data_IF_219740651466
#
_entry.id   IF_219740651466
#
_cell.length_a   1.000
_cell.length_b   1.000
_cell.length_c   1.000
_cell.angle_alpha   90.00
_cell.angle_beta   90.00
_cell.angle_gamma   90.00
#
_symmetry.space_group_name_H-M   'P 1'
#
loop_
_entity.id
_entity.type
_entity.pdbx_description
1 polymer ?
#
# COMPACT_ATOMS: atom_id res chain seq x y z
N UNK A 1 -3.00 -18.30 -1.88
CA UNK A 1 -3.36 -17.94 -3.25
C UNK A 1 -3.29 -16.69 -3.62
N UNK A 2 -2.08 -17.04 -4.28
CA UNK A 2 -1.63 -16.09 -5.65
C UNK A 2 -2.70 -16.08 -6.41
N UNK A 3 -3.57 -15.02 -6.61
CA UNK A 3 -4.36 -15.01 -7.94
C UNK A 3 -3.63 -14.62 -9.00
N UNK A 4 -2.94 -15.55 -9.55
CA UNK A 4 -1.85 -15.67 -10.52
C UNK A 4 -3.10 -15.00 -11.45
N UNK A 5 -3.49 -13.63 -11.79
CA UNK A 5 -3.97 -13.53 -13.14
C UNK A 5 -3.62 -13.34 -13.84
N UNK A 6 -2.91 -14.55 -14.33
CA UNK A 6 -2.13 -14.45 -15.78
C UNK A 6 -2.35 -14.31 -17.11
N UNK A 7 -2.13 -12.66 -17.13
CA UNK A 7 -2.13 -12.34 -18.51
C UNK A 7 -1.12 -13.09 -19.48
N UNK A 8 -1.47 -13.79 -20.36
CA UNK A 8 -0.17 -14.51 -21.09
C UNK A 8 0.94 -13.86 -21.95
N UNK A 9 0.46 -12.30 -22.07
CA UNK A 9 1.05 -11.56 -23.18
C UNK A 9 2.28 -10.51 -22.44
N UNK A 10 2.45 -10.51 -21.22
CA UNK A 10 3.41 -9.84 -21.27
C UNK A 10 4.90 -10.71 -21.06
N UNK A 11 4.87 -11.27 -20.78
CA UNK A 11 6.06 -12.69 -20.44
C UNK A 11 6.36 -13.34 -21.41
N UNK A 12 6.14 -12.68 -22.70
CA UNK A 12 6.54 -12.90 -24.33
C UNK A 12 7.81 -12.11 -24.55
N UNK A 13 7.95 -10.89 -24.00
CA UNK A 13 8.88 -9.64 -24.90
C UNK A 13 9.40 -8.74 -23.49
N UNK A 14 10.38 -9.69 -23.03
CA UNK A 14 11.55 -8.79 -21.71
C UNK A 14 11.10 -8.19 -20.92
N UNK A 15 9.61 -8.03 -20.39
CA UNK A 15 8.68 -7.41 -19.62
C UNK A 15 8.25 -8.46 -18.19
N UNK A 16 9.01 -9.33 -17.94
CA UNK A 16 9.04 -10.21 -16.35
C UNK A 16 8.40 -9.15 -15.52
N UNK A 17 7.21 -8.53 -15.87
CA UNK A 17 6.26 -7.88 -15.13
C UNK A 17 5.27 -8.35 -13.97
N UNK A 18 5.96 -8.86 -12.53
CA UNK A 18 5.35 -9.59 -11.67
C UNK A 18 4.70 -8.84 -10.94
N UNK A 19 3.22 -8.46 -11.00
CA UNK A 19 2.29 -7.69 -10.25
C UNK A 19 2.62 -8.27 -8.47
N UNK A 20 3.36 -7.15 -8.11
CA UNK A 20 3.78 -7.67 -6.69
C UNK A 20 2.10 -8.06 -5.77
N UNK A 21 2.38 -8.97 -4.48
CA UNK A 21 1.13 -9.74 -4.31
C UNK A 21 0.09 -8.91 -3.47
N UNK A 22 0.68 -7.55 -3.21
CA UNK A 22 0.00 -6.61 -2.80
C UNK A 22 -0.41 -5.15 -2.98
N UNK A 23 -0.33 -5.47 -4.62
CA UNK A 23 -0.71 -4.76 -5.27
C UNK A 23 -2.26 -4.86 -6.27
N UNK A 24 -3.12 -4.09 -6.34
CA UNK A 24 -4.25 -3.94 -7.25
C UNK A 24 -3.80 -4.11 -8.83
N UNK A 25 -3.58 -5.23 -9.97
CA UNK A 25 -3.38 -5.38 -10.96
C UNK A 25 -3.91 -3.55 -11.65
N UNK A 26 -4.94 -3.10 -11.81
CA UNK A 26 -5.54 -1.92 -12.43
C UNK A 26 -4.31 -0.86 -12.18
N UNK A 27 -4.09 -0.61 -10.84
CA UNK A 27 -3.07 0.64 -9.96
C UNK A 27 -1.79 0.25 -10.27
N UNK A 28 -1.30 -1.10 -10.81
CA UNK A 28 0.12 -1.56 -11.18
C UNK A 28 -0.25 -1.31 -12.39
N UNK A 29 -0.75 -1.41 -13.36
CA UNK A 29 -0.69 -0.92 -15.03
C UNK A 29 -1.10 0.73 -15.39
N UNK A 30 -1.48 1.30 -14.23
CA UNK A 30 -1.90 2.77 -14.33
C UNK A 30 -0.54 3.70 -13.83
N UNK A 31 0.18 2.71 -13.07
CA UNK A 31 1.94 3.27 -12.30
C UNK A 31 2.60 3.15 -13.42
N UNK A 32 2.47 2.19 -14.15
CA UNK A 32 3.73 1.86 -15.69
C UNK A 32 3.08 2.47 -16.79
N UNK A 33 1.98 3.03 -17.26
CA UNK A 33 1.85 4.06 -17.82
C UNK A 33 1.79 5.66 -17.38
N UNK A 34 2.26 5.89 -16.32
CA UNK A 34 2.02 7.32 -15.59
C UNK A 34 3.09 7.98 -16.23
N UNK A 35 3.28 9.31 -16.48
CA UNK A 35 4.51 9.90 -16.94
C UNK A 35 4.75 10.68 -15.84
N UNK A 36 6.00 10.78 -15.36
CA UNK A 36 6.36 11.68 -14.25
C UNK A 36 7.00 12.88 -14.73
N UNK A 37 7.20 14.24 -14.36
CA UNK A 37 8.12 15.14 -14.65
C UNK A 37 9.42 15.37 -14.75
N UNK A 38 10.06 14.19 -13.75
CA UNK A 38 11.23 14.11 -14.04
C UNK A 38 12.11 12.90 -14.83
N UNK A 39 11.18 11.79 -14.99
CA UNK A 39 11.70 10.99 -15.41
C UNK A 39 10.58 11.06 -17.28
N UNK A 40 10.46 11.90 -17.27
CA UNK A 40 9.34 11.73 -18.53
C UNK A 40 9.81 11.14 -20.22
N UNK A 41 10.98 11.58 -20.48
CA UNK A 41 11.77 10.98 -21.05
C UNK A 41 11.87 9.33 -21.10
N UNK A 42 11.56 8.81 -19.86
CA UNK A 42 12.12 7.14 -19.55
C UNK A 42 11.10 6.72 -19.74
N UNK A 43 9.84 7.47 -19.20
CA UNK A 43 8.49 7.16 -19.27
C UNK A 43 7.60 7.06 -20.68
N UNK A 44 8.30 7.85 -21.67
CA UNK A 44 7.37 7.73 -22.63
C UNK A 44 8.27 6.76 -23.46
N UNK A 45 9.07 6.68 -23.59
CA UNK A 45 9.97 5.23 -24.04
C UNK A 45 9.58 4.29 -23.55
N UNK A 46 9.13 3.69 -22.41
CA UNK A 46 8.24 2.53 -21.72
C UNK A 46 7.04 2.22 -22.22
N UNK A 47 6.06 3.50 -22.43
CA UNK A 47 4.69 3.54 -23.07
C UNK A 47 4.90 3.23 -24.65
N UNK A 48 5.71 4.05 -25.54
CA UNK A 48 6.00 3.47 -26.46
C UNK A 48 6.15 2.20 -26.99
N UNK A 49 7.13 1.64 -26.07
CA UNK A 49 7.63 0.05 -26.34
C UNK A 49 6.31 -0.84 -25.89
N UNK A 50 5.44 -0.41 -24.79
CA UNK A 50 4.19 -1.28 -24.28
C UNK A 50 3.38 -0.87 -25.34
N UNK A 51 3.13 -0.24 -26.17
CA UNK A 51 1.88 0.01 -27.19
C UNK A 51 2.21 -0.99 -28.45
N UNK A 52 3.92 -0.86 -28.83
CA UNK A 52 4.22 -1.62 -29.78
C UNK A 52 3.95 -3.52 -29.61
N UNK A 53 4.15 -3.51 -27.82
CA UNK A 53 4.43 -5.19 -27.38
C UNK A 53 2.96 -5.49 -27.60
N UNK A 54 2.52 -4.16 -27.44
CA UNK A 54 0.49 -4.91 -27.36
C UNK A 54 0.00 -5.44 -28.66
N UNK A 55 0.29 -4.43 -29.71
CA UNK A 55 0.19 -4.12 -30.85
C UNK A 55 0.22 -5.80 -31.77
N UNK A 56 1.53 -5.85 -31.75
CA UNK A 56 1.83 -7.36 -32.16
C UNK A 56 1.41 -8.67 -31.27
N UNK A 57 0.76 -8.44 -30.04
CA UNK A 57 -0.04 -9.64 -29.57
C UNK A 57 -1.36 -9.85 -30.15
N UNK A 58 -1.72 -11.39 -29.88
CA UNK A 58 -2.64 -12.04 -30.72
C UNK A 58 -4.09 -11.30 -29.73
N UNK A 59 -3.67 -11.65 -29.09
CA UNK A 59 -4.97 -10.70 -27.83
C UNK A 59 -5.31 -9.35 -28.63
N UNK A 60 -4.60 -8.60 -28.99
CA UNK A 60 -5.06 -7.39 -29.96
C UNK A 60 -5.63 -7.91 -31.34
N UNK A 61 -5.41 -8.55 -32.37
CA UNK A 61 -5.97 -9.06 -33.47
C UNK A 61 -6.94 -9.72 -33.01
N UNK A 62 -7.48 -10.70 -31.67
CA UNK A 62 -9.00 -10.66 -31.14
C UNK A 62 -9.70 -10.02 -31.00
N UNK A 63 -9.56 -8.77 -29.85
CA UNK A 63 -9.92 -7.95 -29.64
C UNK A 63 -10.36 -6.58 -31.14
N UNK A 64 -9.63 -6.44 -32.34
CA UNK A 64 -9.78 -6.18 -33.03
C UNK A 64 -10.56 -7.22 -34.18
N UNK A 65 -10.69 -8.38 -34.24
CA UNK A 65 -12.09 -9.53 -35.00
C UNK A 65 -13.06 -9.69 -34.25
N UNK A 66 -13.30 -9.08 -32.69
CA UNK A 66 -14.87 -9.16 -32.41
C UNK A 66 -14.86 -8.19 -32.05
N UNK A 67 -14.68 -6.61 -31.64
CA UNK A 67 -15.14 -5.56 -31.21
C UNK A 67 -15.48 -4.33 -32.35
N UNK A 68 -14.26 -4.24 -33.13
CA UNK A 68 -14.53 -3.68 -34.40
C UNK A 68 -15.65 -3.89 -35.78
N UNK A 69 -16.34 -5.17 -35.65
CA UNK A 69 -17.47 -5.41 -36.21
C UNK A 69 -18.66 -5.16 -35.26
N UNK A 70 -18.43 -5.09 -34.19
CA UNK A 70 -20.45 -4.11 -33.51
C UNK A 70 -19.79 -2.73 -33.41
N UNK A 71 -19.05 -2.05 -33.21
CA UNK A 71 -18.70 -0.88 -33.07
C UNK A 71 -18.42 0.21 -34.75
N UNK A 72 -19.74 0.06 -35.54
CA UNK A 72 -19.57 1.35 -36.69
C UNK A 72 -18.77 2.39 -36.80
N UNK A 73 -17.31 2.52 -36.62
CA UNK A 73 -16.78 3.10 -37.80
C UNK A 73 -16.73 4.85 -38.13
N UNK A 74 -16.98 5.07 -37.19
CA UNK A 74 -16.80 6.90 -36.90
C UNK A 74 -15.99 7.62 -36.10
N UNK A 75 -16.83 7.21 -34.56
CA UNK A 75 -16.50 7.16 -33.40
C UNK A 75 -15.38 7.54 -32.79
N UNK A 76 -14.84 6.58 -32.50
CA UNK A 76 -13.43 5.96 -32.03
C UNK A 76 -12.07 6.32 -32.83
N UNK A 77 -12.25 6.16 -33.88
CA UNK A 77 -11.09 7.17 -35.03
C UNK A 77 -11.13 8.26 -34.54
N UNK A 78 -11.48 8.74 -34.41
CA UNK A 78 -12.34 10.18 -34.14
C UNK A 78 -11.57 10.27 -33.01
N UNK A 79 -12.25 9.53 -31.38
CA UNK A 79 -11.36 9.67 -29.93
C UNK A 79 -10.18 9.28 -29.86
N UNK A 80 -9.19 8.29 -30.96
CA UNK A 80 -8.12 8.05 -31.11
C UNK A 80 -7.06 9.02 -31.53
N UNK A 81 -7.74 9.53 -32.78
CA UNK A 81 -6.91 10.86 -33.06
C UNK A 81 -6.90 12.17 -32.79
N UNK A 82 -8.00 12.30 -31.38
CA UNK A 82 -7.88 13.88 -30.54
C UNK A 82 -7.20 12.89 -29.47
N UNK A 83 -7.12 11.61 -29.13
CA UNK A 83 -6.68 11.88 -27.80
C UNK A 83 -4.56 11.24 -28.34
N UNK A 84 -4.22 11.14 -29.58
CA UNK A 84 -2.76 11.11 -30.20
C UNK A 84 -2.62 12.68 -30.37
N UNK A 85 -3.64 13.43 -30.85
CA UNK A 85 -3.15 14.89 -30.78
C UNK A 85 -2.58 15.25 -29.16
N UNK A 86 -3.82 15.09 -28.78
CA UNK A 86 -3.76 15.48 -27.26
C UNK A 86 -2.69 15.07 -26.69
N UNK A 87 -2.54 14.12 -26.66
CA UNK A 87 -0.81 13.31 -25.75
C UNK A 87 -0.25 13.96 -26.79
N UNK A 88 0.13 14.04 -28.16
CA UNK A 88 1.42 14.66 -28.69
C UNK A 88 1.57 15.81 -28.31
N UNK A 89 0.41 16.49 -28.67
CA UNK A 89 0.49 18.29 -27.91
C UNK A 89 0.90 18.03 -26.10
N UNK A 90 0.64 17.28 -24.96
CA UNK A 90 1.01 17.34 -24.19
C UNK A 90 2.36 17.17 -23.99
N UNK A 91 3.00 16.09 -25.16
CA UNK A 91 4.28 15.64 -25.25
C UNK A 91 4.72 16.93 -25.32
N UNK A 92 5.00 17.53 -25.89
CA UNK A 92 5.76 18.98 -26.70
C UNK A 92 5.12 19.88 -26.21
N UNK A 93 3.95 20.37 -25.15
CA UNK A 93 3.44 21.61 -24.64
C UNK A 93 4.95 21.86 -23.66
N UNK A 94 5.51 20.92 -22.85
CA UNK A 94 6.71 20.56 -21.48
C UNK A 94 7.92 21.40 -22.28
N UNK A 95 8.14 21.29 -23.71
CA UNK A 95 9.35 21.77 -23.58
C UNK A 95 9.46 23.12 -23.82
N UNK A 96 8.25 24.27 -24.26
CA UNK A 96 8.37 25.55 -24.25
C UNK A 96 8.09 26.01 -22.83
N UNK A 97 7.23 25.50 -21.96
CA UNK A 97 7.02 25.73 -20.14
C UNK A 97 8.10 25.36 -18.98
N UNK A 98 8.89 24.51 -19.85
CA UNK A 98 10.07 24.35 -19.10
C UNK A 98 10.78 25.71 -18.99
N UNK A 99 10.85 26.51 -19.69
CA UNK A 99 11.55 27.70 -20.17
C UNK A 99 10.97 28.51 -18.89
N UNK A 100 9.42 28.87 -19.08
CA UNK A 100 9.01 30.07 -18.18
C UNK A 100 8.66 29.66 -16.76
N UNK A 101 8.52 28.07 -16.32
CA UNK A 101 8.26 27.42 -15.21
C UNK A 101 9.51 27.77 -14.27
N UNK A 102 11.26 27.33 -15.19
CA UNK A 102 12.12 27.19 -13.63
C UNK A 102 12.25 28.84 -13.10
N UNK A 103 11.39 30.10 -13.91
CA UNK A 103 11.16 31.58 -12.88
C UNK A 103 10.03 31.57 -12.42
N UNK A 104 9.26 30.63 -12.60
CA UNK A 104 8.07 30.95 -11.68
C UNK A 104 7.51 30.01 -10.57
N UNK A 105 7.64 28.99 -10.55
CA UNK A 105 7.72 27.32 -9.32
C UNK A 105 8.49 27.56 -8.05
N UNK A 106 8.70 28.64 -7.45
CA UNK A 106 9.23 28.95 -6.08
C UNK A 106 7.87 29.50 -4.85
N UNK A 107 6.54 29.22 -5.49
CA UNK A 107 5.50 28.65 -4.69
C UNK A 107 5.25 27.20 -4.33
N UNK A 108 6.38 26.74 -3.22
CA UNK A 108 5.66 25.76 -2.37
C UNK A 108 4.55 25.29 -2.29
N UNK A 109 4.15 24.12 -3.17
CA UNK A 109 2.69 23.48 -2.99
C UNK A 109 3.05 23.06 -2.44
N UNK A 110 3.10 22.23 -1.01
CA UNK A 110 2.76 21.36 -0.08
C UNK A 110 3.21 20.00 -0.68
N UNK A 111 3.78 19.41 -0.51
CA UNK A 111 3.74 17.53 -0.26
C UNK A 111 2.43 17.12 -0.47
N UNK A 112 1.72 17.31 0.35
CA UNK A 112 0.50 17.22 0.70
C UNK A 112 -0.45 17.71 0.89
N UNK A 113 -1.79 17.08 0.00
CA UNK A 113 -3.11 18.37 -0.44
C UNK A 113 -4.15 18.61 1.00
N UNK A 114 -3.33 17.91 2.06
CA UNK A 114 -4.56 17.55 3.31
C UNK A 114 -4.06 18.22 4.86
N UNK A 115 -4.41 18.87 5.46
CA UNK A 115 -4.09 18.90 6.84
C UNK A 115 -3.72 17.59 8.01
N UNK A 116 -2.92 17.94 8.81
CA UNK A 116 -2.22 16.41 9.50
C UNK A 116 -3.07 15.49 10.42
N UNK A 117 -4.27 16.72 11.34
CA UNK A 117 -5.01 16.44 11.55
C UNK A 117 -6.57 15.66 10.96
N UNK A 118 -6.87 16.36 9.66
CA UNK A 118 -7.61 15.23 8.79
C UNK A 118 -7.04 14.06 8.61
N UNK A 119 -6.08 13.61 8.33
CA UNK A 119 -4.88 12.70 8.00
C UNK A 119 -4.83 11.52 9.29
N UNK A 120 -4.59 12.34 10.30
CA UNK A 120 -4.52 11.47 11.58
C UNK A 120 -6.06 10.59 11.99
N UNK A 121 -6.89 11.32 11.84
CA UNK A 121 -8.64 11.37 12.22
C UNK A 121 -8.84 10.04 11.30
N UNK A 122 -8.76 10.19 9.87
CA UNK A 122 -8.81 8.97 9.01
C UNK A 122 -7.99 8.08 9.07
N UNK A 123 -6.93 8.33 9.41
CA UNK A 123 -5.87 7.03 9.62
C UNK A 123 -6.01 6.09 11.09
N UNK A 124 -6.22 6.60 12.16
CA UNK A 124 -7.16 6.11 13.47
C UNK A 124 -8.20 5.04 13.33
N UNK A 125 -9.22 5.99 12.17
CA UNK A 125 -10.45 5.20 11.81
C UNK A 125 -10.32 3.79 11.37
N UNK A 126 -9.38 4.19 9.93
CA UNK A 126 -8.97 2.80 8.86
C UNK A 126 -7.86 1.69 10.23
N UNK A 127 -7.40 2.39 10.70
CA UNK A 127 -6.51 1.20 11.80
C UNK A 127 -7.61 0.21 12.66
N UNK A 128 -8.46 1.52 12.83
CA UNK A 128 -9.81 0.16 14.11
C UNK A 128 -10.76 -0.22 13.39
N UNK A 129 -10.99 -0.25 12.11
CA UNK A 129 -11.59 -1.03 11.00
C UNK A 129 -10.81 -2.58 10.73
N UNK A 130 -9.20 -2.01 10.47
CA UNK A 130 -8.69 -2.99 10.01
C UNK A 130 -8.23 -4.06 11.08
N UNK A 131 -8.11 -3.68 12.59
CA UNK A 131 -8.34 -4.34 13.97
C UNK A 131 -9.44 -4.94 14.15
N UNK A 132 -11.08 -4.39 13.54
CA UNK A 132 -11.83 -5.11 14.19
C UNK A 132 -12.08 -6.28 12.82
N UNK A 133 -12.09 -5.98 11.51
CA UNK A 133 -11.95 -7.04 10.33
C UNK A 133 -11.06 -8.43 11.06
N UNK A 134 -10.25 -8.57 11.60
CA UNK A 134 -9.33 -9.27 11.81
C UNK A 134 -9.07 -10.04 13.53
N UNK A 135 -10.29 -10.21 13.53
CA UNK A 135 -10.82 -11.16 15.18
C UNK A 135 -9.72 -12.66 15.57
N UNK A 136 -9.03 -12.40 14.70
CA UNK A 136 -7.81 -14.08 14.41
C UNK A 136 -6.85 -13.84 15.61
N UNK A 137 -6.36 -12.52 15.31
CA UNK A 137 -4.71 -11.79 16.34
C UNK A 137 -5.19 -11.41 17.20
N UNK A 138 -6.53 -10.54 17.33
CA UNK A 138 -7.09 -10.75 19.09
C UNK A 138 -7.36 -11.59 19.83
N UNK A 139 -8.03 -12.72 18.91
CA UNK A 139 -8.68 -13.88 20.05
C UNK A 139 -7.58 -14.97 20.37
N UNK A 140 -6.17 -14.82 19.45
CA UNK A 140 -4.98 -15.65 20.06
C UNK A 140 -4.48 -14.90 21.19
N UNK A 141 -4.18 -13.22 21.14
CA UNK A 141 -3.63 -12.75 22.29
C UNK A 141 -4.84 -12.61 23.37
N UNK A 142 -6.00 -12.76 23.33
CA UNK A 142 -6.84 -13.18 24.72
C UNK A 142 -6.87 -14.27 25.25
N UNK A 143 -7.32 -15.62 24.16
CA UNK A 143 -6.75 -17.07 24.55
C UNK A 143 -5.16 -17.05 25.16
N UNK A 144 -4.07 -16.46 24.37
CA UNK A 144 -2.64 -16.71 25.25
C UNK A 144 -2.81 -16.22 26.40
N UNK A 145 -3.46 -15.19 26.87
CA UNK A 145 -3.21 -14.30 28.33
C UNK A 145 -4.24 -14.93 29.27
N UNK A 146 -5.20 -15.59 28.76
CA UNK A 146 -6.19 -16.16 30.16
C UNK A 146 -5.23 -17.57 30.04
N UNK A 147 -4.72 -18.14 29.02
CA UNK A 147 -3.63 -19.39 29.88
C UNK A 147 -2.23 -19.03 30.90
N UNK A 148 -1.84 -17.76 30.65
CA UNK A 148 -0.69 -17.72 31.16
C UNK A 148 -1.42 -16.97 32.50
N UNK A 149 -2.18 -16.40 32.54
CA UNK A 149 -2.93 -15.77 33.67
C UNK A 149 -3.37 -17.15 34.62
N UNK A 150 -3.97 -18.23 33.76
CA UNK A 150 -4.29 -19.16 34.95
C UNK A 150 -2.81 -19.99 34.77
N UNK A 151 -2.11 -20.25 34.58
CA UNK A 151 -0.90 -20.85 35.09
C UNK A 151 -0.22 -20.40 36.30
N UNK A 152 0.10 -18.82 36.02
CA UNK A 152 0.49 -18.53 37.04
C UNK A 152 -0.47 -17.96 38.23
N UNK A 153 -1.75 -17.91 38.10
CA UNK A 153 -2.72 -18.00 39.16
C UNK A 153 -2.69 -19.40 40.31
N UNK A 154 -2.05 -20.53 39.10
CA UNK A 154 -2.45 -21.90 40.10
C UNK A 154 -0.60 -21.89 40.69
N UNK A 155 0.22 -21.75 40.04
CA UNK A 155 1.88 -21.38 40.13
C UNK A 155 1.84 -20.75 41.78
N UNK A 156 1.35 -19.57 42.11
CA UNK A 156 0.85 -19.16 43.52
C UNK A 156 -0.19 -19.29 44.21
N UNK A 157 -0.93 -20.49 44.02
CA UNK A 157 -1.95 -20.62 44.51
C UNK A 157 -2.22 -20.62 45.97
N UNK A 158 -2.46 -19.78 46.93
CA UNK A 158 -2.75 -19.85 48.15
C UNK A 158 -1.29 -19.86 49.33
N UNK A 159 -0.72 -18.68 48.66
CA UNK A 159 0.64 -18.14 49.29
C UNK A 159 0.28 -17.31 50.55
N UNK A 160 0.72 -18.01 51.32
CA UNK A 160 1.04 -17.69 52.71
C UNK A 160 1.88 -16.33 53.17
N UNK A 161 1.26 -15.39 54.26
CA UNK A 161 1.62 -14.20 54.48
C UNK A 161 3.05 -13.98 55.43
N UNK A 162 4.19 -14.30 54.75
CA UNK A 162 5.56 -14.12 55.38
C UNK A 162 6.24 -13.31 54.38
N UNK A 163 7.16 -13.29 55.03
CA UNK A 163 8.62 -12.31 54.58
C UNK A 163 9.28 -13.31 52.90
N UNK A 164 8.78 -14.29 52.74
CA UNK A 164 9.29 -15.29 51.89
C UNK A 164 8.29 -14.75 51.08
N UNK A 165 7.05 -14.97 51.79
CA UNK A 165 5.31 -14.63 50.08
C UNK A 165 6.03 -13.07 49.68
N UNK A 166 6.38 -12.19 50.21
CA UNK A 166 6.82 -10.66 49.56
C UNK A 166 7.64 -11.19 48.36
N UNK A 167 8.70 -11.95 48.73
CA UNK A 167 9.71 -12.14 47.66
C UNK A 167 8.85 -12.55 46.22
N UNK A 168 8.31 -13.51 46.80
CA UNK A 168 7.18 -14.27 45.72
C UNK A 168 5.92 -13.13 45.06
N UNK A 169 5.33 -12.44 45.57
CA UNK A 169 5.12 -11.25 45.18
C UNK A 169 5.22 -10.44 44.06
N UNK A 170 6.63 -9.91 44.40
CA UNK A 170 7.62 -9.49 43.48
C UNK A 170 7.46 -10.10 42.54
N UNK A 171 8.31 -11.89 42.72
CA UNK A 171 8.55 -12.04 41.71
C UNK A 171 7.26 -12.42 40.54
N UNK A 172 6.09 -12.65 41.27
CA UNK A 172 4.61 -12.56 40.28
C UNK A 172 4.75 -11.54 39.21
N UNK A 173 4.76 -10.26 39.97
CA UNK A 173 4.99 -9.10 39.62
C UNK A 173 5.64 -8.65 38.10
N UNK A 174 6.90 -8.95 38.51
CA UNK A 174 7.83 -8.91 37.56
C UNK A 174 7.31 -10.02 36.44
N UNK A 175 7.30 -11.57 36.55
CA UNK A 175 7.40 -12.19 35.70
C UNK A 175 5.78 -12.03 34.80
N UNK A 176 5.10 -11.41 35.08
CA UNK A 176 3.78 -10.95 34.36
C UNK A 176 4.06 -9.47 33.64
N UNK A 177 4.94 -8.40 34.00
CA UNK A 177 5.35 -7.52 33.46
C UNK A 177 6.08 -8.07 32.27
N UNK A 178 7.25 -8.97 32.59
CA UNK A 178 7.86 -9.02 31.62
C UNK A 178 6.82 -10.12 30.61
N UNK A 179 6.13 -10.69 30.76
CA UNK A 179 5.31 -11.44 29.83
C UNK A 179 4.22 -10.93 28.99
N UNK A 180 3.86 -9.70 29.50
CA UNK A 180 3.09 -8.72 28.71
C UNK A 180 3.92 -7.77 27.62
N UNK A 181 4.72 -7.43 28.43
CA UNK A 181 6.10 -6.65 27.82
C UNK A 181 6.17 -7.00 26.45
N UNK A 182 7.20 -8.84 26.53
CA UNK A 182 7.52 -9.40 25.49
C UNK A 182 5.72 -9.65 24.56
N UNK A 183 4.81 -9.74 25.10
CA UNK A 183 3.34 -10.10 24.38
C UNK A 183 3.41 -9.01 23.15
N UNK A 184 3.15 -7.30 23.75
CA UNK A 184 3.15 -6.40 23.51
C UNK A 184 4.18 -6.36 21.92
N UNK A 185 5.51 -6.48 22.13
CA UNK A 185 6.43 -6.27 21.33
C UNK A 185 6.68 -7.65 19.92
N UNK A 186 6.06 -8.68 20.16
CA UNK A 186 5.76 -9.64 19.53
C UNK A 186 4.43 -9.20 18.61
N UNK A 187 3.31 -8.63 19.10
CA UNK A 187 2.22 -7.94 18.57
C UNK A 187 2.65 -7.43 17.24
N UNK A 188 3.20 -5.78 17.84
CA UNK A 188 3.47 -5.02 17.26
C UNK A 188 4.34 -5.33 15.93
N UNK A 189 5.53 -6.32 16.32
CA UNK A 189 6.29 -6.72 15.05
C UNK A 189 5.25 -7.51 14.07
N UNK A 190 4.28 -8.32 14.34
CA UNK A 190 4.13 -8.77 13.07
C UNK A 190 2.81 -8.16 12.43
N UNK A 191 2.38 -7.17 12.83
CA UNK A 191 1.12 -6.21 12.51
C UNK A 191 2.12 -5.30 11.53
N UNK A 192 2.94 -4.77 12.25
CA UNK A 192 4.05 -3.47 11.52
C UNK A 192 4.50 -4.10 10.15
N UNK A 193 5.21 -5.62 9.85
CA UNK A 193 6.24 -6.15 8.74
C UNK A 193 5.02 -6.51 7.78
N UNK A 194 3.06 -6.69 8.05
CA UNK A 194 2.67 -6.52 7.26
C UNK A 194 1.89 -5.99 6.32
N UNK A 195 2.32 -4.53 7.21
CA UNK A 195 1.62 -3.32 6.57
C UNK A 195 2.65 -2.51 6.33
N UNK A 196 3.87 -2.55 6.66
CA UNK A 196 4.87 -1.61 6.34
C UNK A 196 5.17 -1.51 4.43
N UNK A 197 4.97 -2.85 3.91
CA UNK A 197 4.75 -2.62 1.98
C UNK A 197 3.56 -1.61 1.44
N UNK A 198 2.84 -1.81 2.33
CA UNK A 198 1.89 -0.59 1.64
C UNK A 198 1.71 0.73 2.50
N UNK A 199 2.47 1.21 3.43
CA UNK A 199 2.78 2.17 4.18
C UNK A 199 4.11 2.69 3.20
N UNK A 200 4.91 2.61 2.64
CA UNK A 200 6.11 3.10 2.07
C UNK A 200 5.70 3.63 0.59
N UNK A 201 4.67 2.62 -0.02
CA UNK A 201 3.49 2.97 -0.92
C UNK A 201 3.22 3.86 -0.70
N UNK A 202 1.96 4.07 -0.04
CA UNK A 202 0.98 5.13 0.43
C UNK A 202 2.19 6.90 0.58
N UNK A 203 3.40 6.47 1.04
CA UNK A 203 4.16 7.20 1.19
C UNK A 203 4.76 8.25 0.35
N UNK A 204 5.15 7.15 -0.44
CA UNK A 204 5.83 7.55 -1.60
C UNK A 204 5.09 8.46 -2.93
N UNK A 205 3.43 7.95 -2.60
CA UNK A 205 2.34 8.50 -3.31
C UNK A 205 1.67 9.80 -3.08
N UNK A 206 2.48 10.05 -1.77
CA UNK A 206 2.21 11.67 -0.84
C UNK A 206 0.70 11.74 -0.47
N UNK A 207 0.35 10.53 0.03
CA UNK A 207 -1.06 10.39 0.36
C UNK A 207 -1.19 10.94 1.90
N UNK A 208 -0.31 10.76 2.88
CA UNK A 208 -0.56 11.03 4.16
C UNK A 208 1.65 10.88 4.45
N UNK A 209 1.64 11.98 5.91
CA UNK A 209 2.93 12.56 6.33
C UNK A 209 2.96 10.98 7.23
N UNK A 210 4.46 10.81 7.80
CA UNK A 210 4.99 9.71 8.16
C UNK A 210 4.15 9.77 9.56
N UNK A 211 4.36 10.98 10.41
CA UNK A 211 4.35 11.62 11.59
C UNK A 211 3.22 11.39 12.11
N UNK A 212 2.17 11.34 11.62
CA UNK A 212 0.39 11.03 11.59
C UNK A 212 0.35 9.88 12.00
N UNK A 213 0.56 8.88 10.52
CA UNK A 213 0.58 7.59 10.86
C UNK A 213 1.21 6.72 11.71
N UNK A 214 2.44 7.31 12.00
CA UNK A 214 3.16 6.57 13.72
C UNK A 214 2.05 6.50 14.97
N UNK A 215 1.45 8.06 14.66
CA UNK A 215 0.47 8.43 16.26
C UNK A 215 -0.70 7.50 16.12
N UNK A 216 -0.93 7.58 14.83
CA UNK A 216 -2.20 7.30 14.85
C UNK A 216 -2.41 5.33 15.19
N UNK A 217 -1.19 4.56 14.46
CA UNK A 217 -0.73 3.17 14.77
C UNK A 217 -0.69 3.02 16.33
N UNK A 218 0.05 4.15 16.60
CA UNK A 218 0.37 4.32 18.57
C UNK A 218 -0.70 4.00 19.49
N UNK A 219 -1.98 4.54 18.97
CA UNK A 219 -3.14 5.08 19.38
C UNK A 219 -4.10 3.83 19.54
N UNK A 220 -4.10 2.97 18.22
CA UNK A 220 -4.77 1.92 17.90
C UNK A 220 -4.19 0.61 18.31
N UNK A 221 -3.05 0.33 18.65
CA UNK A 221 -2.31 -0.86 18.68
C UNK A 221 -1.18 -0.77 20.38
#
# INVERSE_FOLDING_TARGET
MTSHFNMPHFNYYRFDLEIPRNYNPADFYIRQLAIYPRTRDENLAQIELICDAYEKSSQYARYLSEIIPLHSSNEEDEKRSIFIRFFQQWCGEDEKNNLDDVNKTDKKTSRYKTGSMTQFRWLIWRNFVDLSKNPFEIRLRVILAVFVGILVGLLYFRLSYNQTAAQNFNALIFLTLINTSFANIFAITQSYTKEYPIFYKEHDDAVYRVTPYYFAKFTVE
#
